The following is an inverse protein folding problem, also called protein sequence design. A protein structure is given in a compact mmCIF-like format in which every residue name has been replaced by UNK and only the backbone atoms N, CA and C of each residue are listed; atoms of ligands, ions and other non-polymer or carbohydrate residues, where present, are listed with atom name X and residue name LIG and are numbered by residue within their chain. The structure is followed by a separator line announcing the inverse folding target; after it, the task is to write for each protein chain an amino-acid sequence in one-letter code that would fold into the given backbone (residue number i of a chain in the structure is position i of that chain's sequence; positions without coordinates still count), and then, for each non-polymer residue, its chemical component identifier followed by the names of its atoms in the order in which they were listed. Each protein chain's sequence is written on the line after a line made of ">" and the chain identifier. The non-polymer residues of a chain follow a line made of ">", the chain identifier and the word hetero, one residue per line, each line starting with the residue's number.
data_IF_754995699442
#
_entry.id   IF_754995699442
#
_cell.length_a   1.000
_cell.length_b   1.000
_cell.length_c   1.000
_cell.angle_alpha   90.00
_cell.angle_beta   90.00
_cell.angle_gamma   90.00
#
_symmetry.space_group_name_H-M   'P 1'
#
loop_
_entity.id
_entity.type
_entity.pdbx_description
1 polymer ?
#
# COMPACT_ATOMS: atom_id res chain seq x y z
N UNK A 1 -21.67 -15.89 17.41
CA UNK A 1 -20.67 -14.70 17.60
C UNK A 1 -19.11 -14.36 17.40
N UNK A 2 -18.88 -15.08 15.91
CA UNK A 2 -17.60 -15.10 15.88
C UNK A 2 -16.53 -13.76 16.61
N UNK A 3 -15.68 -14.10 17.34
CA UNK A 3 -14.90 -12.72 18.14
C UNK A 3 -13.13 -13.58 17.57
N UNK A 4 -13.11 -13.26 16.17
CA UNK A 4 -12.19 -13.01 15.88
C UNK A 4 -11.03 -12.11 16.10
N UNK A 5 -10.81 -12.27 17.64
CA UNK A 5 -9.61 -12.06 18.07
C UNK A 5 -8.46 -12.31 17.95
N UNK A 6 -7.82 -12.60 16.73
CA UNK A 6 -6.94 -13.15 16.61
C UNK A 6 -5.21 -12.50 16.39
N UNK A 7 -5.60 -11.57 16.80
CA UNK A 7 -4.53 -10.43 17.16
C UNK A 7 -4.36 -9.85 18.56
N UNK A 8 -3.27 -10.31 19.52
CA UNK A 8 -2.87 -9.67 20.96
C UNK A 8 -2.80 -8.08 21.09
N UNK A 9 -3.31 -7.07 22.28
CA UNK A 9 -3.39 -5.63 21.71
C UNK A 9 -1.73 -5.33 21.65
N UNK A 10 -0.72 -5.89 21.76
CA UNK A 10 0.35 -5.68 21.61
C UNK A 10 0.98 -5.45 20.33
N UNK A 11 0.29 -7.03 19.54
CA UNK A 11 0.52 -6.96 17.65
C UNK A 11 -0.27 -6.33 17.20
N UNK A 12 -1.76 -5.99 17.20
CA UNK A 12 -2.53 -5.12 16.97
C UNK A 12 -1.99 -3.50 16.60
N UNK A 13 -1.45 -3.09 17.50
CA UNK A 13 -0.92 -1.92 17.47
C UNK A 13 0.40 -1.36 16.26
N UNK A 14 1.23 -2.51 16.47
CA UNK A 14 2.88 -2.94 15.49
C UNK A 14 1.80 -2.46 14.24
N UNK A 15 1.13 -3.82 13.72
CA UNK A 15 0.25 -3.67 12.20
C UNK A 15 -0.66 -2.86 11.95
N UNK A 16 -0.76 -1.44 12.87
CA UNK A 16 -1.63 -0.12 12.90
C UNK A 16 -0.58 1.12 12.13
N UNK A 17 0.47 0.90 13.19
CA UNK A 17 2.00 1.30 12.54
C UNK A 17 2.46 1.19 11.42
N UNK A 18 2.47 -0.23 10.80
CA UNK A 18 3.04 -0.62 10.08
C UNK A 18 2.31 -0.09 8.51
N UNK A 19 0.89 -0.25 9.14
CA UNK A 19 -0.40 0.23 8.08
C UNK A 19 -0.46 1.32 7.42
N UNK A 20 0.18 2.60 8.40
CA UNK A 20 0.08 3.36 8.57
C UNK A 20 1.45 4.03 7.64
N UNK A 21 2.48 3.49 7.88
CA UNK A 21 3.59 4.15 7.29
C UNK A 21 3.68 3.01 5.61
N UNK A 22 3.08 2.24 5.37
CA UNK A 22 2.97 1.75 4.47
C UNK A 22 1.88 2.59 3.33
N UNK A 23 1.01 2.90 4.15
CA UNK A 23 0.14 4.01 3.26
C UNK A 23 0.60 4.98 2.80
N UNK A 24 1.30 5.94 3.70
CA UNK A 24 2.29 7.11 2.91
C UNK A 24 3.22 6.71 1.97
N UNK A 25 3.96 5.59 2.17
CA UNK A 25 5.37 5.52 1.18
C UNK A 25 4.16 5.32 0.03
N UNK A 26 3.30 3.90 -0.07
CA UNK A 26 2.92 3.60 -1.30
C UNK A 26 1.65 4.68 -2.00
N UNK A 27 0.83 5.80 -1.39
CA UNK A 27 -0.07 6.63 -1.85
C UNK A 27 1.59 7.59 -2.16
N UNK A 28 2.52 8.11 -2.20
CA UNK A 28 3.53 8.70 -2.47
C UNK A 28 3.79 8.36 -3.62
N UNK A 29 4.31 7.00 -3.45
CA UNK A 29 4.90 6.39 -4.92
C UNK A 29 3.86 6.35 -6.30
N UNK A 30 2.69 6.03 -5.89
CA UNK A 30 1.64 5.87 -6.86
C UNK A 30 1.06 6.94 -7.79
N UNK A 31 1.27 8.16 -6.75
CA UNK A 31 1.52 9.43 -7.68
C UNK A 31 2.46 9.85 -8.21
N UNK A 32 3.68 9.83 -7.91
CA UNK A 32 5.02 10.06 -8.20
C UNK A 32 4.81 9.09 -9.87
N UNK A 33 4.67 7.97 -9.58
CA UNK A 33 4.79 7.03 -11.17
C UNK A 33 3.51 7.44 -11.81
N UNK A 34 2.25 8.23 -11.60
CA UNK A 34 1.04 8.91 -12.19
C UNK A 34 1.77 9.78 -12.86
N UNK A 35 2.87 10.97 -12.52
CA UNK A 35 3.26 11.79 -13.49
C UNK A 35 4.57 11.29 -14.14
N UNK A 36 4.82 10.27 -14.20
CA UNK A 36 5.74 9.86 -15.02
C UNK A 36 7.13 10.29 -14.35
N UNK A 37 7.59 10.43 -13.27
CA UNK A 37 8.47 10.95 -12.76
C UNK A 37 9.71 9.95 -13.18
N UNK A 38 11.12 10.74 -13.35
CA UNK A 38 11.98 10.03 -14.42
C UNK A 38 13.00 9.58 -12.85
N UNK A 39 12.57 9.78 -11.79
CA UNK A 39 13.48 9.90 -10.48
C UNK A 39 13.21 7.68 -10.37
N UNK A 40 12.02 7.35 -11.37
CA UNK A 40 11.56 5.81 -11.07
C UNK A 40 11.87 5.07 -11.97
N UNK A 41 12.84 6.25 -13.18
CA UNK A 41 12.72 5.75 -14.77
C UNK A 41 13.99 4.13 -14.48
N UNK A 42 14.62 3.95 -13.28
CA UNK A 42 15.87 2.98 -13.48
C UNK A 42 15.17 1.48 -12.44
N UNK A 43 13.72 1.97 -11.64
CA UNK A 43 13.26 0.55 -11.19
C UNK A 43 12.11 0.05 -11.93
N UNK A 44 11.88 0.77 -12.67
CA UNK A 44 10.85 0.15 -13.97
C UNK A 44 11.48 -0.88 -14.98
N UNK A 45 11.09 -1.81 -15.24
CA UNK A 45 11.23 -2.96 -16.29
C UNK A 45 11.18 -1.94 -18.01
N UNK A 46 11.98 -1.53 -17.72
CA UNK A 46 11.95 -0.96 -19.52
C UNK A 46 12.66 -1.32 -20.45
N UNK A 47 12.53 -2.12 -21.41
CA UNK A 47 12.73 -3.03 -22.52
C UNK A 47 13.35 -1.81 -23.64
N UNK A 48 14.52 -1.53 -23.31
CA UNK A 48 15.39 -0.44 -24.25
C UNK A 48 16.08 -0.88 -25.47
N UNK A 49 15.39 -2.28 -25.55
CA UNK A 49 15.95 -2.67 -27.26
C UNK A 49 14.77 -2.18 -28.28
N UNK A 50 13.23 -2.03 -27.56
CA UNK A 50 12.38 -0.96 -28.61
C UNK A 50 12.44 0.12 -29.88
N UNK A 51 12.22 -0.12 -31.16
CA UNK A 51 12.45 1.16 -31.45
C UNK A 51 11.75 2.23 -30.94
N UNK A 52 12.21 3.17 -31.29
CA UNK A 52 12.15 4.69 -30.38
C UNK A 52 10.20 4.83 -30.18
N UNK A 53 9.45 4.86 -31.25
CA UNK A 53 7.67 5.10 -31.31
C UNK A 53 7.16 4.47 -30.00
N UNK A 54 7.86 2.87 -30.08
CA UNK A 54 7.26 1.66 -28.97
C UNK A 54 7.80 2.44 -27.64
N UNK A 55 9.15 2.25 -27.64
CA UNK A 55 9.81 2.84 -26.38
C UNK A 55 8.67 3.65 -25.56
N UNK A 56 8.70 4.40 -26.33
CA UNK A 56 8.14 5.76 -25.52
C UNK A 56 6.45 5.22 -25.11
N UNK A 57 5.67 4.32 -25.85
CA UNK A 57 4.52 3.82 -25.79
C UNK A 57 4.56 2.63 -24.31
N UNK A 58 5.11 2.22 -24.75
CA UNK A 58 5.46 0.72 -23.55
C UNK A 58 6.11 1.91 -22.07
N UNK A 59 7.20 2.30 -22.04
CA UNK A 59 7.30 3.30 -20.97
C UNK A 59 6.33 3.67 -19.99
N UNK A 60 5.02 4.41 -20.81
CA UNK A 60 4.01 5.19 -20.42
C UNK A 60 3.36 3.93 -19.86
N UNK A 61 2.98 2.72 -20.38
CA UNK A 61 2.26 1.79 -20.05
C UNK A 61 2.83 1.42 -18.39
N UNK A 62 4.10 0.90 -18.69
CA UNK A 62 4.82 0.21 -17.30
C UNK A 62 4.44 1.36 -16.15
N UNK A 63 5.16 2.68 -16.51
CA UNK A 63 4.80 3.66 -14.96
C UNK A 63 3.14 3.55 -14.69
N UNK A 64 2.14 3.69 -15.55
CA UNK A 64 0.45 3.76 -15.30
C UNK A 64 0.15 2.33 -14.56
N UNK A 65 0.99 1.27 -14.86
CA UNK A 65 0.81 0.19 -14.40
C UNK A 65 1.22 -0.20 -12.72
N UNK A 66 2.39 0.14 -12.78
CA UNK A 66 2.91 0.37 -11.60
C UNK A 66 2.56 1.32 -10.70
N UNK A 67 2.28 2.52 -10.70
CA UNK A 67 1.32 3.73 -10.54
C UNK A 67 0.01 2.95 -10.17
N UNK A 68 -0.92 2.21 -10.63
CA UNK A 68 -2.18 0.86 -10.54
C UNK A 68 -1.88 0.98 -9.36
N UNK A 69 -0.99 -0.51 -9.61
CA UNK A 69 -0.85 -1.76 -8.63
C UNK A 69 -0.20 -0.90 -7.09
N UNK A 70 0.60 0.57 -7.30
CA UNK A 70 0.80 0.82 -5.82
C UNK A 70 -0.02 1.49 -5.45
N UNK A 71 -1.16 1.77 -5.88
CA UNK A 71 -2.51 2.59 -5.62
C UNK A 71 -3.32 1.77 -4.74
N UNK A 72 -3.40 0.81 -5.41
CA UNK A 72 -4.37 -0.71 -5.14
C UNK A 72 -3.79 -1.56 -3.47
N UNK A 73 -2.29 -1.67 -3.57
CA UNK A 73 -1.57 -1.71 -2.57
C UNK A 73 -2.04 -0.93 -1.37
N UNK A 74 -2.27 0.41 -1.60
CA UNK A 74 -2.00 1.27 -0.67
C UNK A 74 -3.69 0.95 -0.03
N UNK A 75 -4.38 0.82 -0.91
CA UNK A 75 -6.29 0.24 -0.33
C UNK A 75 -6.33 -0.52 0.39
N UNK A 76 -5.39 -1.54 0.28
CA UNK A 76 -5.48 -2.95 1.19
C UNK A 76 -4.99 -2.90 2.24
N UNK A 77 -3.65 -1.72 2.60
CA UNK A 77 -2.98 -1.61 3.39
C UNK A 77 -4.41 -0.49 4.78
N UNK A 78 -5.17 0.46 3.61
CA UNK A 78 -6.06 1.13 4.53
C UNK A 78 -7.30 0.60 5.35
N UNK A 79 -7.24 -0.68 4.22
CA UNK A 79 -8.56 -1.81 4.95
C UNK A 79 -7.94 -2.54 6.22
N UNK A 80 -6.75 -2.95 6.17
CA UNK A 80 -5.91 -3.88 6.86
C UNK A 80 -5.43 -2.59 8.59
N UNK A 81 -5.61 -1.81 8.57
CA UNK A 81 -5.68 -0.56 9.21
C UNK A 81 -7.00 -0.26 9.98
N UNK A 82 -7.73 -0.22 9.07
CA UNK A 82 -9.73 -0.61 9.45
C UNK A 82 -9.72 -1.75 10.50
N UNK A 83 -9.70 -2.68 9.80
CA UNK A 83 -9.40 -3.75 11.11
C UNK A 83 -8.72 -3.54 12.25
N UNK A 84 -7.50 -3.36 11.96
CA UNK A 84 -6.28 -3.55 13.33
C UNK A 84 -7.12 -2.42 14.45
N UNK A 85 -7.36 -1.65 13.64
CA UNK A 85 -8.23 -0.46 14.53
C UNK A 85 -9.56 -0.37 15.39
N UNK A 86 -10.20 -1.34 14.30
CA UNK A 86 -11.30 -2.08 15.00
C UNK A 86 -11.37 -2.93 16.35
N UNK A 87 -9.90 -4.03 16.09
CA UNK A 87 -9.57 -4.82 16.80
C UNK A 87 -8.88 -4.10 17.99
N UNK A 88 -8.21 -3.29 18.19
CA UNK A 88 -7.71 -2.61 19.34
C UNK A 88 -9.13 -1.79 20.04
N UNK A 89 -10.07 -1.35 19.31
CA UNK A 89 -11.38 -0.78 20.23
C UNK A 89 -12.06 -2.12 20.92
N UNK A 90 -11.93 -3.11 20.13
CA UNK A 90 -12.95 -4.09 21.13
C UNK A 90 -11.51 -5.11 21.98
N UNK A 91 -10.88 -5.08 21.57
CA UNK A 91 -9.69 -5.27 22.79
C UNK A 91 -9.43 -4.19 24.03
N UNK A 92 -9.73 -3.01 24.00
CA UNK A 92 -9.36 -1.97 25.29
C UNK A 92 -11.20 -2.34 25.82
N UNK A 93 -12.14 -2.37 24.99
CA UNK A 93 -13.73 -2.78 25.80
C UNK A 93 -13.63 -3.99 26.74
N UNK A 94 -12.74 -5.22 26.43
CA UNK A 94 -12.88 -6.21 27.21
C UNK A 94 -11.87 -6.12 27.99
N UNK A 95 -10.58 -5.35 28.43
CA UNK A 95 -9.77 -4.91 29.46
C UNK A 95 -10.37 -4.37 30.51
N UNK A 96 -11.49 -3.04 30.20
CA UNK A 96 -12.43 -2.39 31.10
C UNK A 96 -13.01 -3.40 32.13
N UNK A 97 -13.39 -4.33 31.20
CA UNK A 97 -15.03 -4.86 31.95
C UNK A 97 -14.31 -6.09 33.22
N UNK A 98 -12.60 -6.51 32.92
CA UNK A 98 -12.21 -7.23 34.44
C UNK A 98 -11.43 -6.07 35.55
#
# INVERSE_FOLDING_TARGET
>A
MVSFRFCGPKLSICCSILSVWGIIMLVLLGIFLGVNSVAFAEDLPLDEALESKDFVTHMKRTYTQASYNCLIAACLYVLSLCVSVWQYYLNRRATSTT
#
